data_IF_371593332528
#
_entry.id   IF_371593332528
#
_cell.length_a   1.000
_cell.length_b   1.000
_cell.length_c   1.000
_cell.angle_alpha   90.00
_cell.angle_beta   90.00
_cell.angle_gamma   90.00
#
_symmetry.space_group_name_H-M   'P 1'
#
loop_
_entity.id
_entity.type
_entity.pdbx_description
1 polymer ?
#
# COMPACT_ATOMS: atom_id res chain seq x y z
N UNK A 1 -1.91 6.46 -8.58
CA UNK A 1 -2.58 5.92 -7.99
C UNK A 1 -3.47 6.15 -7.21
N UNK A 2 -4.72 5.70 -7.60
CA UNK A 2 -6.13 6.03 -7.16
C UNK A 2 -6.56 4.75 -6.33
N UNK A 3 -7.26 5.40 -5.13
CA UNK A 3 -8.26 4.80 -4.28
C UNK A 3 -9.95 4.74 -4.36
N UNK A 4 -10.56 3.96 -5.01
CA UNK A 4 -12.12 4.13 -4.90
C UNK A 4 -12.72 3.39 -3.57
N UNK A 5 -12.84 4.61 -3.01
CA UNK A 5 -13.86 4.38 -1.62
C UNK A 5 -15.09 3.72 -1.81
N UNK A 6 -15.61 2.56 -0.82
CA UNK A 6 -16.34 1.75 -1.27
C UNK A 6 -17.46 1.94 -0.05
N UNK A 7 -16.48 1.83 1.65
CA UNK A 7 -16.99 2.10 2.20
C UNK A 7 -16.19 3.08 3.67
N UNK A 8 -16.78 3.38 4.15
CA UNK A 8 -16.10 4.30 5.66
C UNK A 8 -16.38 3.92 6.83
N UNK A 9 -15.65 3.31 7.39
CA UNK A 9 -16.03 2.78 8.84
C UNK A 9 -15.49 3.78 9.69
N UNK A 10 -16.11 4.17 11.15
CA UNK A 10 -15.34 4.51 12.38
C UNK A 10 -15.54 3.88 12.94
N UNK A 11 -14.02 4.03 14.27
CA UNK A 11 -14.46 3.18 15.55
C UNK A 11 -15.18 3.40 16.77
N UNK A 12 -14.42 3.31 17.72
CA UNK A 12 -15.36 3.44 19.12
C UNK A 12 -15.75 4.99 19.76
N UNK A 13 -14.71 5.10 19.39
CA UNK A 13 -14.27 6.33 20.48
C UNK A 13 -14.00 7.94 19.42
N UNK A 14 -14.49 7.25 17.89
CA UNK A 14 -14.41 7.96 16.88
C UNK A 14 -13.51 8.89 16.50
N UNK A 15 -12.03 8.13 16.44
CA UNK A 15 -10.60 8.97 16.64
C UNK A 15 -9.71 8.28 15.21
N UNK A 16 -10.24 6.83 14.71
CA UNK A 16 -9.82 6.23 13.33
C UNK A 16 -11.14 6.08 12.56
N UNK A 17 -10.21 6.03 11.71
CA UNK A 17 -11.50 5.44 9.92
C UNK A 17 -10.58 4.49 9.74
N UNK A 18 -11.77 3.54 9.52
CA UNK A 18 -11.45 2.30 8.35
C UNK A 18 -11.94 2.56 7.05
N UNK A 19 -10.81 2.53 5.67
CA UNK A 19 -11.52 3.06 4.75
C UNK A 19 -11.18 1.46 3.59
N UNK A 20 -12.56 0.67 3.13
CA UNK A 20 -12.63 -0.31 2.61
C UNK A 20 -12.51 0.26 0.95
N UNK A 21 -11.71 0.02 -0.07
CA UNK A 21 -10.83 0.82 -1.23
C UNK A 21 -11.10 -0.63 -2.03
N UNK A 22 -11.13 -0.05 -3.49
CA UNK A 22 -10.59 -0.64 -4.30
C UNK A 22 -9.49 0.22 -5.28
N UNK A 23 -8.77 -0.99 -5.22
CA UNK A 23 -7.29 0.13 -5.63
C UNK A 23 -6.83 0.09 -7.27
N UNK A 24 -7.07 1.27 -7.81
CA UNK A 24 -6.37 1.25 -9.14
C UNK A 24 -5.12 0.83 -9.61
N UNK A 25 -4.82 -0.35 -10.59
CA UNK A 25 -3.53 -0.43 -10.48
C UNK A 25 -2.98 -0.94 -10.02
N UNK A 26 -3.93 -1.59 -8.62
CA UNK A 26 -3.20 -2.72 -8.09
C UNK A 26 -1.91 -2.70 -6.92
N UNK A 27 -1.13 -1.78 -7.21
CA UNK A 27 -0.20 -1.14 -6.18
C UNK A 27 -0.39 0.26 -5.40
N UNK A 28 -0.83 0.04 -4.12
CA UNK A 28 -1.18 1.42 -3.53
C UNK A 28 0.58 1.89 -2.91
N UNK A 29 1.63 1.09 -3.15
CA UNK A 29 3.11 1.69 -2.46
C UNK A 29 3.15 2.12 -3.88
N UNK A 30 4.56 3.02 -3.37
CA UNK A 30 5.20 3.94 -4.59
C UNK A 30 6.67 3.01 -5.01
N UNK A 31 6.97 1.77 -4.56
CA UNK A 31 8.03 0.62 -4.00
C UNK A 31 7.44 0.18 -4.93
N UNK A 32 6.16 -0.41 -5.70
CA UNK A 32 5.76 -1.70 -6.55
C UNK A 32 4.77 -2.69 -5.65
N UNK A 33 4.80 -2.20 -4.53
CA UNK A 33 3.80 -3.39 -3.89
C UNK A 33 2.39 -3.10 -3.42
N UNK A 34 1.64 -4.20 -3.81
CA UNK A 34 -0.27 -4.15 -3.42
C UNK A 34 -0.01 -2.92 -2.45
N UNK A 35 0.68 -3.32 -0.92
CA UNK A 35 0.62 -2.59 0.58
C UNK A 35 2.13 -2.06 0.72
N UNK A 36 1.56 -0.76 1.40
CA UNK A 36 2.79 -0.23 2.34
C UNK A 36 3.90 -1.55 3.26
N UNK A 37 2.94 -2.29 3.68
CA UNK A 37 3.42 -3.40 4.72
C UNK A 37 3.68 -4.02 4.06
N UNK A 38 4.51 -4.36 3.08
CA UNK A 38 4.93 -5.70 2.54
C UNK A 38 6.44 -6.06 3.15
N UNK A 39 6.68 -5.89 4.18
CA UNK A 39 7.46 -6.04 5.23
C UNK A 39 6.57 -6.36 6.43
N UNK A 40 7.92 -7.87 6.89
CA UNK A 40 7.02 -8.29 8.90
C UNK A 40 8.60 -8.66 9.76
N UNK A 41 8.36 -7.94 10.45
CA UNK A 41 9.06 -8.33 11.32
C UNK A 41 9.18 -9.66 11.90
N UNK A 42 10.59 -10.60 11.90
CA UNK A 42 10.32 -12.28 12.44
C UNK A 42 12.14 -12.29 12.43
N UNK A 43 12.32 -11.76 13.52
CA UNK A 43 13.97 -11.96 13.84
C UNK A 43 14.64 -10.81 12.99
N UNK A 44 14.00 -10.39 12.09
CA UNK A 44 14.75 -9.27 10.84
C UNK A 44 13.31 -8.71 9.99
N UNK A 45 13.46 -7.89 9.86
CA UNK A 45 12.79 -7.28 8.03
C UNK A 45 12.69 -8.34 7.20
N UNK A 46 12.02 -9.02 7.16
CA UNK A 46 11.75 -9.82 5.96
C UNK A 46 10.42 -9.24 4.69
N UNK A 47 10.52 -9.10 3.59
CA UNK A 47 9.83 -8.62 2.46
C UNK A 47 9.01 -10.13 1.88
N UNK A 48 7.41 -9.78 1.84
CA UNK A 48 7.04 -10.61 2.06
C UNK A 48 5.63 -10.60 1.53
N UNK A 49 5.49 -9.86 0.19
CA UNK A 49 4.53 -9.39 -1.05
C UNK A 49 5.53 -9.25 -1.99
N UNK A 50 5.11 -9.84 -2.83
CA UNK A 50 5.44 -9.58 -4.29
C UNK A 50 5.29 -7.96 -5.13
N UNK A 51 6.36 -7.66 -5.75
CA UNK A 51 5.92 -6.29 -6.70
C UNK A 51 5.10 -6.30 -7.75
N UNK A 52 4.34 -5.71 -7.76
CA UNK A 52 3.07 -5.48 -8.94
C UNK A 52 3.81 -4.83 -10.00
N UNK A 53 4.40 -4.05 -9.80
CA UNK A 53 4.97 -2.96 -10.62
C UNK A 53 7.05 -2.74 -10.69
N UNK A 54 7.66 -2.31 -11.40
CA UNK A 54 8.76 -1.77 -11.28
C UNK A 54 9.11 -0.48 -10.92
N UNK A 55 9.02 -0.08 -10.08
CA UNK A 55 9.41 1.40 -10.01
C UNK A 55 10.58 2.62 -11.03
N UNK A 56 11.43 1.60 -10.85
CA UNK A 56 12.55 2.21 -11.92
C UNK A 56 12.11 2.00 -13.33
N UNK A 57 11.34 1.46 -14.00
CA UNK A 57 10.30 1.75 -15.08
C UNK A 57 9.81 2.71 -15.33
N UNK A 58 8.70 3.30 -14.23
CA UNK A 58 7.75 3.73 -14.26
C UNK A 58 8.03 5.23 -13.74
N UNK A 59 8.83 5.32 -12.87
CA UNK A 59 9.70 6.78 -12.12
C UNK A 59 10.89 7.01 -12.84
N UNK A 60 10.93 8.11 -13.58
CA UNK A 60 12.69 8.61 -14.28
C UNK A 60 13.51 8.92 -13.13
N UNK A 61 13.19 9.00 -11.58
CA UNK A 61 13.78 8.84 -10.37
C UNK A 61 13.63 8.49 -9.02
N UNK A 62 13.75 7.07 -8.85
CA UNK A 62 13.29 6.50 -8.14
C UNK A 62 13.81 6.83 -6.37
N UNK A 63 14.46 7.60 -6.38
CA UNK A 63 15.53 8.06 -5.29
C UNK A 63 14.96 8.73 -4.04
N UNK A 64 13.63 9.09 -3.98
CA UNK A 64 12.97 9.93 -2.98
C UNK A 64 12.12 9.29 -2.36
#
# INVERSE_FOLDING_TARGET
NVQIVKEVLVDCDDDTVLLKVEQVGGAACHKGYQSCFFRKLNGGLQVVDEKIFDPEKVYKNPKK
#
